data_IF_080139342229
#
_entry.id   IF_080139342229
#
_cell.length_a   1.000
_cell.length_b   1.000
_cell.length_c   1.000
_cell.angle_alpha   90.00
_cell.angle_beta   90.00
_cell.angle_gamma   90.00
#
_symmetry.space_group_name_H-M   'P 1'
#
loop_
_entity.id
_entity.type
_entity.pdbx_description
1 polymer ?
#
# COMPACT_ATOMS: atom_id res chain seq x y z
N UNK A 1 -3.88 2.18 12.61
CA UNK A 1 -3.83 1.69 11.62
C UNK A 1 -5.15 1.61 10.37
N UNK A 2 -4.32 1.52 8.83
CA UNK A 2 -5.49 1.42 7.89
C UNK A 2 -5.58 0.19 7.52
N UNK A 3 -6.78 -0.27 7.17
CA UNK A 3 -7.41 -2.04 6.95
C UNK A 3 -7.51 -1.75 5.50
N UNK A 4 -6.40 -2.15 4.31
CA UNK A 4 -6.63 -2.12 2.76
C UNK A 4 -7.55 -3.65 2.34
N UNK A 5 -9.11 -3.44 2.64
CA UNK A 5 -10.11 -4.73 2.36
C UNK A 5 -9.71 -5.34 0.97
N UNK A 6 -9.88 -6.04 0.24
CA UNK A 6 -9.68 -6.66 -1.02
C UNK A 6 -10.97 -6.35 -2.03
N UNK A 7 -10.51 -6.87 -2.84
CA UNK A 7 -11.99 -6.13 -4.07
C UNK A 7 -13.01 -7.09 -4.08
N UNK A 8 -13.70 -6.93 -4.60
CA UNK A 8 -15.07 -7.83 -4.83
C UNK A 8 -14.91 -8.32 -6.13
N UNK A 9 -14.19 -7.47 -7.24
CA UNK A 9 -14.45 -7.70 -8.04
C UNK A 9 -13.29 -8.92 -8.90
N UNK A 10 -12.83 -9.52 -9.23
CA UNK A 10 -11.97 -10.83 -9.69
C UNK A 10 -10.59 -9.75 -10.52
N UNK A 11 -10.94 -8.87 -11.22
CA UNK A 11 -10.10 -8.63 -12.34
C UNK A 11 -8.70 -8.00 -11.61
N UNK A 12 -7.84 -9.32 -11.88
CA UNK A 12 -5.95 -9.00 -12.29
C UNK A 12 -5.75 -9.39 -10.88
N UNK A 13 -6.89 -9.51 -9.86
CA UNK A 13 -6.22 -9.65 -8.41
C UNK A 13 -6.48 -10.88 -8.04
N UNK A 14 -7.30 -11.99 -7.96
CA UNK A 14 -7.71 -13.10 -7.66
C UNK A 14 -9.19 -13.21 -7.88
N UNK A 15 -9.67 -14.25 -6.73
CA UNK A 15 -10.57 -14.57 -6.46
C UNK A 15 -11.50 -13.23 -5.98
N UNK A 16 -13.10 -13.42 -5.91
CA UNK A 16 -14.27 -12.77 -5.50
C UNK A 16 -13.93 -12.73 -4.08
N UNK A 17 -13.65 -11.27 -3.49
CA UNK A 17 -13.63 -11.63 -2.00
C UNK A 17 -13.88 -9.83 -1.04
N UNK A 18 -14.50 -10.53 0.28
CA UNK A 18 -14.88 -9.55 1.21
C UNK A 18 -14.52 -10.03 2.60
N UNK A 19 -14.45 -9.26 3.86
CA UNK A 19 -13.68 -8.96 4.95
C UNK A 19 -15.12 -9.07 5.69
N UNK A 20 -15.09 -9.44 7.32
CA UNK A 20 -15.95 -9.41 7.88
C UNK A 20 -15.14 -9.24 9.45
N UNK A 21 -15.32 -8.12 9.93
CA UNK A 21 -14.47 -7.50 10.95
C UNK A 21 -15.53 -7.97 12.55
N UNK A 22 -14.80 -8.51 13.35
CA UNK A 22 -14.98 -8.48 14.30
C UNK A 22 -14.37 -7.47 15.34
N UNK A 23 -15.73 -6.79 15.86
CA UNK A 23 -15.62 -5.00 16.66
C UNK A 23 -16.06 -5.53 18.17
N UNK A 24 -15.00 -5.03 18.88
CA UNK A 24 -15.69 -4.69 20.29
C UNK A 24 -16.49 -3.49 20.81
N UNK A 25 -17.55 -3.80 21.11
CA UNK A 25 -18.37 -2.89 21.21
C UNK A 25 -18.36 -1.69 22.07
N UNK A 26 -17.45 -2.02 22.86
CA UNK A 26 -17.24 -1.05 23.87
C UNK A 26 -15.78 0.38 23.33
N UNK A 27 -14.58 -0.65 22.71
CA UNK A 27 -13.54 0.47 22.55
C UNK A 27 -13.88 0.66 20.66
N UNK A 28 -14.25 0.37 20.37
CA UNK A 28 -14.59 -0.04 18.96
C UNK A 28 -13.46 -0.57 18.45
N UNK A 29 -12.95 -1.25 19.11
CA UNK A 29 -11.29 -2.06 18.75
C UNK A 29 -11.59 -2.93 17.73
N UNK A 30 -11.02 -3.58 16.55
CA UNK A 30 -10.71 -4.08 15.73
C UNK A 30 -10.60 -5.94 16.40
N UNK A 31 -11.08 -6.02 16.71
CA UNK A 31 -10.68 -7.80 17.58
C UNK A 31 -10.42 -8.93 16.95
N UNK A 32 -10.93 -8.90 15.34
CA UNK A 32 -10.44 -9.77 14.34
C UNK A 32 -11.26 -9.66 12.84
N UNK A 33 -10.44 -10.40 11.75
CA UNK A 33 -11.49 -10.35 11.00
C UNK A 33 -11.18 -11.63 10.24
N UNK A 34 -12.19 -11.93 9.16
CA UNK A 34 -12.31 -13.39 8.65
C UNK A 34 -12.31 -12.37 7.19
N UNK A 35 -11.49 -13.31 6.27
CA UNK A 35 -11.74 -13.15 4.84
C UNK A 35 -12.73 -14.37 4.18
N UNK A 36 -13.77 -13.73 3.10
CA UNK A 36 -14.17 -14.40 2.62
C UNK A 36 -13.76 -14.84 1.15
N UNK A 37 -14.26 -15.94 0.53
CA UNK A 37 -13.36 -16.08 -1.02
C UNK A 37 -14.83 -16.89 -1.71
N UNK A 38 -14.81 -16.28 -3.03
CA UNK A 38 -15.35 -17.36 -3.80
C UNK A 38 -14.96 -18.91 -3.81
N UNK A 39 -15.66 -19.69 -3.90
CA UNK A 39 -14.73 -21.34 -4.46
C UNK A 39 -15.08 -21.13 -5.99
N UNK A 40 -13.87 -21.89 -6.47
CA UNK A 40 -14.14 -21.71 -8.16
C UNK A 40 -13.74 -23.16 -8.65
N UNK A 41 -13.89 -24.24 -7.90
CA UNK A 41 -14.06 -25.22 -8.19
C UNK A 41 -15.39 -25.84 -8.60
N UNK A 42 -16.27 -24.78 -8.77
CA UNK A 42 -17.76 -24.94 -9.35
C UNK A 42 -18.04 -23.92 -9.49
N UNK A 43 -17.26 -22.91 -10.70
CA UNK A 43 -17.43 -22.00 -11.57
C UNK A 43 -18.41 -21.91 -12.85
N UNK A 44 -19.87 -22.68 -12.90
CA UNK A 44 -20.71 -22.37 -13.40
C UNK A 44 -21.60 -21.55 -13.81
N UNK A 45 -21.56 -21.07 -14.86
CA UNK A 45 -22.51 -19.45 -15.17
C UNK A 45 -23.62 -19.10 -14.37
N UNK A 46 -24.23 -20.50 -14.16
CA UNK A 46 -25.83 -20.18 -13.70
C UNK A 46 -25.53 -21.15 -12.42
N UNK A 47 -24.61 -21.29 -10.77
CA UNK A 47 -24.67 -21.73 -9.84
C UNK A 47 -24.68 -20.36 -9.19
N UNK A 48 -24.89 -19.93 -7.61
CA UNK A 48 -25.30 -19.25 -6.93
C UNK A 48 -23.79 -19.56 -6.36
N UNK A 49 -22.80 -18.36 -6.25
CA UNK A 49 -21.27 -18.49 -5.64
C UNK A 49 -21.70 -18.48 -4.14
N UNK A 50 -20.97 -20.01 -3.73
CA UNK A 50 -20.63 -20.27 -2.68
C UNK A 50 -19.65 -19.45 -1.87
N UNK A 51 -19.56 -18.74 -0.47
CA UNK A 51 -18.46 -17.64 0.07
C UNK A 51 -17.98 -18.81 1.07
N UNK A 52 -16.85 -19.08 1.02
CA UNK A 52 -16.01 -19.75 2.48
C UNK A 52 -14.69 -19.10 2.93
N UNK A 53 -15.11 -19.29 4.09
CA UNK A 53 -13.80 -18.55 4.93
C UNK A 53 -12.66 -18.70 4.51
N UNK A 54 -11.41 -17.98 4.37
CA UNK A 54 -10.61 -18.21 3.86
C UNK A 54 -9.53 -18.04 4.59
N UNK A 55 -9.36 -17.33 6.02
CA UNK A 55 -8.58 -17.07 6.93
C UNK A 55 -9.15 -16.22 7.58
N UNK A 56 -9.00 -16.12 9.28
CA UNK A 56 -8.60 -15.17 10.11
C UNK A 56 -7.54 -14.35 10.41
N UNK A 57 -7.04 -13.11 10.95
CA UNK A 57 -6.19 -12.91 11.09
C UNK A 57 -5.08 -13.22 12.36
N UNK A 58 -6.16 -13.15 13.74
CA UNK A 58 -5.78 -13.94 14.91
C UNK A 58 -4.93 -15.60 14.41
N UNK A 59 -6.32 -16.33 13.88
CA UNK A 59 -5.95 -18.07 13.40
C UNK A 59 -4.39 -17.52 12.74
N UNK A 60 -4.04 -16.86 11.61
CA UNK A 60 -3.07 -16.95 10.53
C UNK A 60 -1.51 -16.01 11.51
N UNK A 61 -1.92 -14.93 12.15
CA UNK A 61 -0.94 -14.36 12.57
C UNK A 61 -0.61 -14.43 13.96
N UNK A 62 -1.53 -14.82 15.00
CA UNK A 62 -1.32 -15.01 15.96
C UNK A 62 -0.30 -15.74 17.23
N UNK A 63 -0.11 -16.38 16.37
CA UNK A 63 1.04 -17.80 16.84
C UNK A 63 2.45 -17.26 15.87
N UNK A 64 2.09 -16.89 15.12
CA UNK A 64 3.91 -16.72 14.81
C UNK A 64 4.52 -15.18 15.27
N UNK A 65 3.87 -14.46 16.63
CA UNK A 65 4.61 -13.70 16.85
C UNK A 65 5.21 -14.16 18.64
N UNK A 66 5.73 -13.30 18.96
CA UNK A 66 6.62 -13.42 20.16
C UNK A 66 6.51 -12.09 21.20
N UNK A 67 5.64 -12.58 22.07
CA UNK A 67 4.73 -13.61 22.46
C UNK A 67 3.45 -13.81 22.09
N UNK A 68 3.43 -15.31 21.89
CA UNK A 68 1.93 -15.50 20.76
C UNK A 68 1.02 -14.93 21.20
N UNK A 69 -0.44 -14.49 19.99
CA UNK A 69 -1.26 -14.09 20.85
C UNK A 69 -2.48 -14.72 20.71
N UNK A 70 -3.01 -15.62 21.76
CA UNK A 70 -3.69 -16.52 22.12
C UNK A 70 -5.08 -16.39 22.65
N UNK A 71 -5.27 -14.72 23.02
CA UNK A 71 -6.10 -14.41 23.93
C UNK A 71 -7.34 -14.16 22.81
N UNK A 72 -8.49 -14.55 22.80
CA UNK A 72 -9.92 -14.07 21.72
C UNK A 72 -10.20 -12.57 21.65
N UNK A 73 -10.00 -12.14 23.19
CA UNK A 73 -10.45 -10.48 23.22
C UNK A 73 -9.31 -9.66 23.07
N UNK A 74 -7.70 -10.53 22.54
CA UNK A 74 -6.80 -9.23 22.18
C UNK A 74 -6.90 -8.54 21.28
N UNK A 75 -6.73 -7.11 21.23
CA UNK A 75 -7.25 -6.64 20.19
C UNK A 75 -6.28 -6.72 18.91
N UNK A 76 -6.28 -6.50 17.78
CA UNK A 76 -5.50 -5.98 16.81
C UNK A 76 -4.87 -5.07 16.30
N UNK A 77 -4.39 -4.11 17.43
CA UNK A 77 -4.07 -2.89 17.69
C UNK A 77 -2.60 -2.68 16.52
N UNK A 78 -2.04 -1.61 16.78
CA UNK A 78 -1.24 -0.98 16.09
C UNK A 78 -0.06 -1.76 15.80
N UNK A 79 0.53 -2.22 17.31
CA UNK A 79 1.55 -2.89 17.77
C UNK A 79 1.81 -4.11 17.33
N UNK A 80 0.49 -5.00 17.15
CA UNK A 80 0.27 -6.46 16.44
C UNK A 80 0.70 -6.27 15.19
N UNK A 81 -0.06 -5.33 14.46
CA UNK A 81 0.51 -5.47 12.94
C UNK A 81 1.98 -4.60 12.97
N UNK A 82 2.57 -4.44 13.57
CA UNK A 82 4.05 -4.20 13.75
C UNK A 82 5.15 -5.33 14.12
N UNK A 83 4.64 -6.35 15.12
CA UNK A 83 5.31 -7.03 15.45
C UNK A 83 4.84 -8.35 14.13
N UNK A 84 3.57 -8.16 13.58
CA UNK A 84 4.08 -8.87 12.13
C UNK A 84 4.89 -8.81 11.44
N UNK A 85 5.10 -7.80 11.18
CA UNK A 85 6.07 -7.04 9.94
C UNK A 85 7.43 -7.01 10.42
N UNK A 86 7.45 -7.04 11.77
CA UNK A 86 9.03 -8.01 12.24
C UNK A 86 9.09 -9.15 11.98
N UNK A 87 8.07 -9.99 12.52
CA UNK A 87 7.99 -11.53 12.29
C UNK A 87 8.44 -12.15 10.88
N UNK A 88 7.59 -10.73 9.63
CA UNK A 88 7.96 -11.01 8.21
C UNK A 88 9.44 -11.30 7.97
N UNK A 89 10.35 -9.59 8.80
CA UNK A 89 11.63 -9.33 8.45
C UNK A 89 12.67 -11.05 9.09
N UNK A 90 12.14 -11.22 9.95
CA UNK A 90 12.87 -12.60 10.71
C UNK A 90 12.77 -13.44 10.29
N UNK A 91 11.56 -14.16 9.60
CA UNK A 91 11.10 -15.89 9.05
C UNK A 91 10.29 -14.91 7.61
N UNK A 92 11.02 -15.31 6.20
CA UNK A 92 10.24 -15.05 5.38
C UNK A 92 9.07 -16.21 4.70
N UNK A 93 9.22 -16.96 5.61
CA UNK A 93 7.66 -17.88 5.85
C UNK A 93 6.40 -17.06 6.25
N UNK A 94 6.52 -16.22 6.85
CA UNK A 94 5.65 -14.98 7.23
C UNK A 94 5.20 -14.40 6.15
N UNK A 95 6.16 -13.67 5.58
CA UNK A 95 6.23 -13.11 4.79
C UNK A 95 5.16 -13.52 3.27
N UNK A 96 5.58 -14.90 3.05
CA UNK A 96 5.55 -15.66 1.55
C UNK A 96 3.78 -16.09 1.86
N UNK A 97 3.64 -16.44 3.21
CA UNK A 97 2.39 -16.62 3.76
C UNK A 97 1.24 -15.61 3.24
N UNK A 98 1.56 -14.20 3.78
CA UNK A 98 1.33 -12.77 3.47
C UNK A 98 0.73 -12.55 2.02
N UNK A 99 2.03 -13.29 0.98
CA UNK A 99 2.03 -12.66 -0.39
C UNK A 99 1.45 -13.72 -0.73
N UNK A 100 1.48 -14.89 -0.25
CA UNK A 100 0.26 -15.57 -1.43
C UNK A 100 -1.11 -15.16 -0.91
N UNK A 101 -1.78 -14.71 0.13
CA UNK A 101 -3.00 -14.47 0.73
C UNK A 101 -3.34 -13.04 -0.26
N UNK A 102 -2.58 -11.94 -0.34
CA UNK A 102 -2.21 -10.44 -1.04
C UNK A 102 -3.34 -11.15 -2.27
N UNK A 103 -2.69 -11.83 -3.47
CA UNK A 103 -3.79 -12.63 -4.45
C UNK A 103 -4.35 -14.10 -4.19
N UNK A 104 -4.74 -14.38 -2.79
CA UNK A 104 -5.65 -15.16 -2.89
C UNK A 104 -4.97 -16.62 -3.64
N UNK A 105 -3.98 -16.36 -3.74
CA UNK A 105 -2.97 -17.57 -4.67
C UNK A 105 -3.04 -17.11 -6.00
N UNK A 106 -3.93 -16.22 -6.44
CA UNK A 106 -3.43 -16.19 -8.02
C UNK A 106 -2.74 -15.25 -8.63
N UNK A 107 -2.06 -15.60 -10.04
CA UNK A 107 -0.98 -15.12 -10.36
C UNK A 107 0.29 -14.58 -9.44
N UNK A 108 0.81 -15.40 -8.73
CA UNK A 108 1.71 -15.29 -8.12
C UNK A 108 3.08 -14.75 -8.52
N UNK A 109 3.25 -13.47 -8.68
CA UNK A 109 4.70 -13.28 -9.21
C UNK A 109 6.02 -13.51 -8.17
N UNK A 110 6.55 -14.37 -8.11
CA UNK A 110 7.82 -14.54 -6.65
C UNK A 110 8.26 -13.39 -6.75
N UNK A 111 8.48 -12.91 -5.42
CA UNK A 111 9.00 -11.75 -4.73
C UNK A 111 9.82 -11.94 -3.70
N UNK A 112 11.27 -12.09 -4.55
CA UNK A 112 12.65 -12.57 -3.80
C UNK A 112 13.44 -11.09 -3.62
N UNK A 113 14.79 -11.34 -2.70
CA UNK A 113 15.56 -10.18 -2.48
C UNK A 113 14.69 -8.77 -2.01
N UNK A 114 15.57 -7.60 -2.50
CA UNK A 114 14.38 -6.52 -2.42
C UNK A 114 13.37 -6.35 -2.39
N UNK A 115 12.33 -6.96 -3.35
CA UNK A 115 10.96 -6.90 -3.35
C UNK A 115 10.49 -7.22 -1.98
N UNK A 116 10.91 -8.28 -0.76
CA UNK A 116 10.37 -8.40 0.30
C UNK A 116 10.56 -7.03 1.30
N UNK A 117 11.82 -6.32 1.33
CA UNK A 117 12.15 -5.46 2.22
C UNK A 117 11.42 -4.18 1.53
N UNK A 118 10.96 -3.58 0.19
CA UNK A 118 10.28 -3.18 -0.53
C UNK A 118 8.20 -2.77 0.23
N UNK A 119 8.34 -4.33 0.07
CA UNK A 119 6.69 -4.97 0.70
C UNK A 119 6.45 -4.60 2.25
N UNK A 120 7.43 -4.88 2.85
CA UNK A 120 7.68 -4.72 4.58
C UNK A 120 7.37 -3.33 4.58
N UNK A 121 8.34 -2.46 4.20
CA UNK A 121 8.38 -1.26 3.99
C UNK A 121 6.98 -0.16 3.56
N UNK A 122 6.55 -0.85 2.59
CA UNK A 122 5.12 -0.05 2.12
C UNK A 122 4.06 -0.51 3.20
N UNK A 123 3.67 -2.17 3.64
CA UNK A 123 3.07 -1.85 4.89
C UNK A 123 3.57 -1.16 5.87
N UNK A 124 4.19 -0.88 5.78
CA UNK A 124 4.74 0.51 7.33
C UNK A 124 4.04 1.57 6.98
N UNK A 125 4.48 2.02 5.80
CA UNK A 125 4.80 3.30 4.97
C UNK A 125 3.27 3.83 4.64
N UNK A 126 2.22 4.43 5.71
CA UNK A 126 1.11 4.93 5.32
C UNK A 126 1.17 6.76 4.89
N UNK A 127 2.38 7.23 4.79
CA UNK A 127 2.65 8.48 4.50
C UNK A 127 3.88 8.64 3.06
N UNK A 128 3.03 9.41 1.98
CA UNK A 128 3.76 9.20 0.77
C UNK A 128 5.27 10.09 1.27
N UNK A 129 5.50 10.59 1.42
CA UNK A 129 6.59 11.53 1.98
C UNK A 129 7.70 10.70 2.71
N UNK A 130 7.41 9.32 3.72
CA UNK A 130 8.10 8.30 3.82
C UNK A 130 8.16 7.42 2.89
N UNK A 131 7.67 7.26 1.65
CA UNK A 131 6.91 6.10 0.10
C UNK A 131 8.59 5.56 0.26
N UNK A 132 8.50 3.92 0.74
CA UNK A 132 9.86 3.07 -0.12
C UNK A 132 9.70 2.50 -1.72
N UNK A 133 9.12 3.51 -2.11
CA UNK A 133 8.61 3.69 -3.57
C UNK A 133 10.16 4.65 -4.00
N UNK A 134 11.22 3.88 -4.76
CA UNK A 134 12.21 5.17 -4.82
C UNK A 134 11.78 5.57 -6.51
N UNK A 135 11.19 6.36 -7.45
CA UNK A 135 11.09 6.27 -8.32
C UNK A 135 12.14 6.43 -9.41
N UNK A 136 12.41 5.53 -10.20
CA UNK A 136 13.32 5.04 -11.35
C UNK A 136 13.34 6.57 -11.88
N UNK A 137 14.51 7.98 -11.34
CA UNK A 137 15.21 8.62 -12.36
C UNK A 137 15.43 8.49 -13.63
N UNK A 138 13.83 8.40 -14.37
CA UNK A 138 14.21 8.93 -15.28
C UNK A 138 14.65 10.24 -16.17
N UNK A 139 14.21 10.57 -17.25
CA UNK A 139 14.81 11.88 -18.15
C UNK A 139 13.90 13.24 -16.88
N UNK A 140 13.49 12.61 -16.17
CA UNK A 140 13.45 14.05 -15.07
C UNK A 140 13.75 13.85 -13.48
N UNK A 141 14.95 13.96 -13.47
CA UNK A 141 15.52 14.41 -12.25
C UNK A 141 14.97 15.52 -11.20
N UNK A 142 15.20 14.55 -10.01
CA UNK A 142 14.07 15.95 -8.76
C UNK A 142 15.19 17.01 -8.85
N UNK A 143 14.91 18.62 -8.65
CA UNK A 143 15.52 19.59 -8.60
C UNK A 143 16.27 18.94 -7.25
N UNK A 144 17.96 19.72 -7.26
CA UNK A 144 18.56 19.04 -6.40
C UNK A 144 18.45 19.80 -5.26
N UNK A 145 17.89 19.88 -3.47
CA UNK A 145 17.44 20.54 -2.55
C UNK A 145 18.38 21.12 -2.03
N UNK A 146 20.13 21.18 -2.61
CA UNK A 146 21.34 21.37 -1.89
C UNK A 146 22.01 22.59 -2.23
N UNK A 147 21.30 23.38 -3.19
CA UNK A 147 21.83 25.00 -3.38
C UNK A 147 20.75 26.03 -2.77
N UNK A 148 21.05 26.34 -1.72
CA UNK A 148 20.52 27.08 -1.11
C UNK A 148 20.24 29.02 -2.37
N UNK A 149 19.31 28.94 -3.00
CA UNK A 149 19.10 30.05 -3.97
C UNK A 149 18.60 31.10 -3.12
N UNK A 150 19.72 32.23 -2.83
CA UNK A 150 19.82 33.64 -2.38
C UNK A 150 18.17 34.34 -2.16
N UNK A 151 17.55 34.37 -1.36
CA UNK A 151 16.27 34.78 -1.24
C UNK A 151 16.47 36.06 -1.52
N UNK A 152 15.65 36.79 -2.34
CA UNK A 152 15.55 38.07 -2.45
C UNK A 152 13.84 38.42 -1.45
N UNK A 153 13.94 39.09 -0.41
CA UNK A 153 13.07 39.47 0.09
C UNK A 153 11.53 39.89 -0.53
N UNK A 154 11.07 38.96 -0.70
CA UNK A 154 9.57 39.87 -1.32
C UNK A 154 8.49 38.34 -1.28
N UNK A 155 8.52 38.49 0.21
CA UNK A 155 7.47 37.49 0.96
C UNK A 155 6.07 37.29 0.14
N UNK A 156 5.95 35.91 -0.38
CA UNK A 156 4.59 35.82 -0.76
C UNK A 156 3.82 34.08 0.08
N UNK A 157 4.71 34.09 1.65
CA UNK A 157 4.47 32.82 2.50
C UNK A 157 3.02 32.50 1.99
N UNK A 158 2.98 31.05 1.79
CA UNK A 158 1.38 30.46 1.17
C UNK A 158 1.97 29.13 0.96
N UNK A 159 2.29 28.13 1.72
CA UNK A 159 2.15 26.71 2.05
C UNK A 159 0.42 26.33 2.36
N UNK A 160 -0.04 26.26 0.53
CA UNK A 160 -1.42 25.80 0.42
C UNK A 160 -1.32 24.75 -0.61
N UNK A 161 -1.80 23.57 -0.47
CA UNK A 161 -2.30 22.71 -1.35
C UNK A 161 -3.21 22.94 -1.99
N UNK A 162 -3.33 24.07 -3.10
CA UNK A 162 -4.59 24.37 -4.36
C UNK A 162 -4.32 25.13 -5.34
N UNK A 163 -2.87 25.13 -5.91
CA UNK A 163 -3.22 25.95 -7.19
C UNK A 163 -2.28 24.88 -8.29
N UNK A 164 -2.60 24.61 -9.24
CA UNK A 164 -2.01 24.16 -10.39
C UNK A 164 -0.90 25.17 -11.08
N UNK A 165 -0.15 25.01 -10.65
CA UNK A 165 0.92 25.79 -11.21
C UNK A 165 1.35 25.37 -12.81
N UNK A 166 0.67 24.60 -13.68
CA UNK A 166 0.41 24.03 -14.87
C UNK A 166 0.43 25.04 -15.88
N UNK A 167 0.13 26.54 -15.39
CA UNK A 167 0.21 27.37 -16.51
C UNK A 167 1.31 28.31 -16.18
N UNK A 168 1.79 28.26 -15.42
CA UNK A 168 3.81 29.05 -15.16
C UNK A 168 4.18 28.13 -15.48
N UNK A 169 4.42 26.57 -16.15
CA UNK A 169 5.13 26.01 -16.68
C UNK A 169 4.80 25.89 -18.20
N UNK A 170 3.67 26.19 -18.60
CA UNK A 170 2.81 26.12 -19.86
C UNK A 170 3.68 27.80 -20.94
N UNK A 171 3.49 28.41 -19.67
CA UNK A 171 4.22 30.11 -20.11
C UNK A 171 5.77 30.24 -20.25
N UNK A 172 6.15 29.18 -19.31
CA UNK A 172 7.83 29.11 -19.45
C UNK A 172 8.00 28.12 -20.71
N UNK A 173 7.53 27.23 -20.93
CA UNK A 173 7.88 26.59 -22.28
C UNK A 173 7.62 27.41 -23.62
N UNK A 174 6.43 27.97 -23.88
CA UNK A 174 6.31 28.92 -24.81
C UNK A 174 6.95 30.13 -24.86
N UNK A 175 7.85 30.83 -23.86
CA UNK A 175 8.54 31.68 -24.08
C UNK A 175 10.16 30.66 -24.81
N UNK A 176 10.55 29.62 -24.03
CA UNK A 176 11.53 28.87 -24.42
C UNK A 176 11.47 28.59 -26.06
N UNK A 177 10.48 28.37 -26.60
CA UNK A 177 10.16 28.07 -28.21
C UNK A 177 10.15 29.40 -28.92
N UNK A 178 9.97 30.56 -28.61
CA UNK A 178 10.60 32.23 -29.34
C UNK A 178 11.58 32.20 -28.78
N UNK A 179 12.37 31.82 -28.41
CA UNK A 179 13.91 32.10 -28.12
C UNK A 179 14.90 30.92 -29.22
N UNK A 180 14.35 30.14 -28.98
CA UNK A 180 14.78 28.79 -30.20
C UNK A 180 14.33 29.41 -31.59
N UNK A 181 13.15 29.88 -32.16
CA UNK A 181 13.38 30.53 -33.02
C UNK A 181 13.97 31.58 -34.03
N UNK A 182 14.41 32.58 -32.61
CA UNK A 182 15.11 33.53 -33.35
C UNK A 182 16.43 33.45 -33.11
N UNK A 183 17.06 32.10 -33.17
CA UNK A 183 18.38 32.07 -33.73
C UNK A 183 19.08 31.35 -35.15
N UNK A 184 17.56 31.16 -36.07
CA UNK A 184 17.77 30.59 -37.27
C UNK A 184 16.80 31.68 -38.28
N UNK A 185 17.80 32.85 -38.77
CA UNK A 185 17.34 33.52 -39.71
C UNK A 185 18.84 34.10 -40.01
#
# INVERSE_FOLDING_TARGET
MGYIAPSLTPWKSGYASFRVYQIDPVTFGVMDYTQYITNVNDLSPQAEPEWIPYYSAKANYGSKLSPPVEDPNFELTPGFWHNVTEAMEKDHSVFYDFWNKRTRGFDLTACTGSCISNEICALRGADIQYSCYKPDSGIFSKRDETKPVPISENHLHGSECDHSEAASLLAKITTRQRLGKSHRD
#
